data_IF_430101738894
#
_entry.id   IF_430101738894
#
_cell.length_a   1.000
_cell.length_b   1.000
_cell.length_c   1.000
_cell.angle_alpha   90.00
_cell.angle_beta   90.00
_cell.angle_gamma   90.00
#
_symmetry.space_group_name_H-M   'P 1'
#
loop_
_entity.id
_entity.type
_entity.pdbx_description
1 polymer ?
#
# COMPACT_ATOMS: atom_id res chain seq x y z
N UNK A 1 30.12 -24.94 16.56
CA UNK A 1 31.27 -24.00 17.07
C UNK A 1 32.17 -24.90 17.78
N UNK A 2 31.75 -26.24 17.47
CA UNK A 2 33.14 -27.36 18.00
C UNK A 2 33.97 -27.51 16.57
N UNK A 3 35.17 -28.47 16.26
CA UNK A 3 35.21 -28.91 15.18
C UNK A 3 36.27 -29.64 15.54
N UNK A 4 36.39 -31.15 14.96
CA UNK A 4 37.17 -32.19 15.51
C UNK A 4 38.44 -32.11 14.11
N UNK A 5 40.05 -31.91 15.13
CA UNK A 5 40.97 -32.43 13.98
C UNK A 5 41.74 -33.97 14.01
N UNK A 6 41.24 -34.25 13.28
CA UNK A 6 41.79 -35.92 12.69
C UNK A 6 43.15 -35.89 12.96
N UNK A 7 43.93 -35.10 12.63
CA UNK A 7 45.58 -35.06 13.30
C UNK A 7 46.27 -35.54 14.60
N UNK A 8 45.20 -34.74 15.48
CA UNK A 8 45.28 -34.41 16.98
C UNK A 8 44.59 -35.74 17.85
N UNK A 9 43.00 -35.80 17.01
CA UNK A 9 42.21 -36.72 17.46
C UNK A 9 41.56 -35.92 19.08
N UNK A 10 41.36 -34.68 18.48
CA UNK A 10 40.73 -34.26 19.78
C UNK A 10 39.82 -33.05 19.22
N UNK A 11 38.62 -32.36 19.75
CA UNK A 11 37.68 -31.49 19.65
C UNK A 11 38.49 -30.07 19.97
N UNK A 12 38.22 -28.82 19.22
CA UNK A 12 38.57 -27.87 19.50
C UNK A 12 37.36 -26.83 19.22
N UNK A 13 37.14 -25.79 20.05
CA UNK A 13 36.05 -24.72 20.06
C UNK A 13 36.70 -23.82 18.84
N UNK A 14 35.96 -23.19 18.13
CA UNK A 14 36.36 -22.29 16.65
C UNK A 14 36.59 -20.75 17.50
N UNK A 15 34.86 -20.58 18.14
CA UNK A 15 35.50 -19.04 19.12
C UNK A 15 36.36 -18.87 20.22
N UNK A 16 36.64 -19.95 20.64
CA UNK A 16 37.59 -19.76 21.93
C UNK A 16 39.12 -20.18 21.75
N UNK A 17 39.65 -21.08 19.88
CA UNK A 17 40.72 -20.64 19.30
C UNK A 17 41.22 -19.55 18.79
N UNK A 18 39.66 -18.74 17.68
CA UNK A 18 40.02 -17.37 17.41
C UNK A 18 40.03 -16.51 18.34
N UNK A 19 39.79 -16.75 19.49
CA UNK A 19 39.61 -15.11 20.40
C UNK A 19 41.48 -15.57 21.58
N UNK A 20 41.52 -16.89 21.43
CA UNK A 20 42.99 -16.89 21.91
C UNK A 20 44.15 -16.98 21.22
N UNK A 21 44.36 -17.38 19.76
CA UNK A 21 45.13 -17.08 19.06
C UNK A 21 45.64 -14.96 18.73
N UNK A 22 44.21 -14.51 18.82
CA UNK A 22 44.43 -13.28 19.33
C UNK A 22 44.37 -12.27 20.77
N UNK A 23 44.88 -13.20 21.62
CA UNK A 23 45.04 -12.46 23.05
C UNK A 23 43.87 -11.67 23.53
N UNK A 24 42.69 -11.99 23.15
CA UNK A 24 41.33 -11.37 22.80
C UNK A 24 40.61 -11.81 24.44
N UNK A 25 41.16 -12.66 25.23
CA UNK A 25 39.99 -13.11 26.35
C UNK A 25 40.87 -12.95 27.23
N UNK A 26 40.13 -12.26 28.52
CA UNK A 26 40.09 -11.80 29.72
C UNK A 26 39.83 -11.89 30.67
N UNK A 27 38.88 -12.95 30.45
CA UNK A 27 38.12 -13.76 31.93
C UNK A 27 38.76 -14.51 32.50
N UNK A 28 40.16 -14.77 31.83
CA UNK A 28 40.47 -16.55 32.35
C UNK A 28 42.37 -15.75 32.25
N UNK A 29 42.80 -15.82 33.39
CA UNK A 29 44.12 -16.02 32.82
C UNK A 29 45.25 -17.55 33.07
N UNK A 30 44.15 -18.89 33.25
CA UNK A 30 43.92 -20.05 32.71
C UNK A 30 42.88 -20.49 31.55
N UNK A 31 43.35 -19.75 30.08
CA UNK A 31 42.53 -20.34 29.39
C UNK A 31 41.93 -21.85 29.92
N UNK A 32 40.97 -22.40 28.80
CA UNK A 32 40.50 -23.45 29.26
C UNK A 32 41.34 -24.32 27.98
N UNK A 33 42.83 -24.36 27.92
CA UNK A 33 43.91 -24.80 26.97
C UNK A 33 43.02 -25.89 26.15
N UNK A 34 42.08 -26.81 27.02
CA UNK A 34 41.50 -27.81 26.71
C UNK A 34 40.50 -27.93 25.46
N UNK A 35 39.93 -26.78 25.09
CA UNK A 35 39.08 -26.47 23.99
C UNK A 35 39.90 -25.61 22.94
N UNK A 36 41.10 -24.86 23.56
CA UNK A 36 41.32 -23.87 22.93
C UNK A 36 42.80 -24.04 21.93
N UNK A 37 43.47 -24.83 22.90
CA UNK A 37 45.33 -24.92 22.80
C UNK A 37 45.57 -26.39 22.19
N UNK A 38 45.36 -27.09 23.38
CA UNK A 38 45.58 -28.68 23.99
C UNK A 38 44.88 -29.41 22.49
N UNK A 39 43.60 -28.94 22.65
CA UNK A 39 42.37 -30.31 22.14
C UNK A 39 41.96 -30.60 23.04
N UNK A 40 40.22 -31.19 23.05
CA UNK A 40 40.04 -32.02 24.34
C UNK A 40 39.62 -33.47 23.26
N UNK A 41 40.32 -35.02 23.89
CA UNK A 41 40.05 -36.09 23.66
C UNK A 41 39.58 -36.74 24.28
N UNK A 42 39.22 -36.47 25.51
CA UNK A 42 38.54 -37.47 26.44
C UNK A 42 37.20 -38.04 25.81
N UNK A 43 36.73 -38.79 25.34
CA UNK A 43 35.71 -39.08 24.64
C UNK A 43 34.59 -39.78 25.74
N UNK A 44 35.25 -40.32 26.59
CA UNK A 44 34.10 -41.32 27.25
C UNK A 44 33.44 -39.54 28.73
N UNK A 45 33.81 -38.22 28.57
CA UNK A 45 32.94 -37.49 29.17
C UNK A 45 32.34 -36.41 28.44
N UNK A 46 32.59 -36.50 27.05
CA UNK A 46 32.67 -35.35 25.72
C UNK A 46 31.76 -34.75 25.96
N UNK A 47 30.35 -35.34 25.92
CA UNK A 47 29.06 -34.62 25.81
C UNK A 47 28.72 -33.86 27.11
N UNK A 48 29.18 -34.19 28.35
CA UNK A 48 29.11 -33.71 29.65
C UNK A 48 29.70 -32.34 29.37
N UNK A 49 31.47 -32.41 29.03
CA UNK A 49 32.11 -31.20 28.94
C UNK A 49 32.18 -30.57 27.71
N UNK A 50 31.55 -30.56 26.90
CA UNK A 50 30.47 -29.78 25.66
C UNK A 50 29.86 -28.83 25.99
N UNK A 51 28.79 -29.56 26.95
CA UNK A 51 28.19 -28.84 27.60
C UNK A 51 28.48 -27.48 28.96
N UNK A 52 28.92 -28.17 29.47
CA UNK A 52 29.71 -27.50 30.86
C UNK A 52 30.53 -25.90 29.86
N UNK A 53 31.48 -26.64 28.60
CA UNK A 53 32.14 -25.85 27.99
C UNK A 53 31.15 -24.32 27.29
N UNK A 54 30.03 -25.19 26.64
CA UNK A 54 29.59 -23.95 26.28
C UNK A 54 28.47 -22.88 26.86
N UNK A 55 28.72 -23.23 28.19
CA UNK A 55 27.84 -22.44 29.26
C UNK A 55 28.95 -21.69 29.86
N UNK A 56 30.60 -22.02 29.58
CA UNK A 56 31.68 -21.57 30.69
C UNK A 56 31.85 -19.89 29.74
N UNK A 57 31.96 -19.05 30.42
CA UNK A 57 32.33 -17.11 30.60
C UNK A 57 33.45 -17.17 29.79
N UNK A 58 34.07 -18.34 29.74
CA UNK A 58 34.98 -18.00 28.30
C UNK A 58 34.23 -18.46 27.12
N UNK A 59 34.06 -19.05 26.70
CA UNK A 59 33.26 -19.51 25.55
C UNK A 59 32.40 -18.22 25.36
N UNK A 60 31.03 -17.74 26.52
CA UNK A 60 30.56 -16.76 25.91
C UNK A 60 31.37 -15.49 25.83
N UNK A 61 32.49 -14.95 26.44
CA UNK A 61 33.32 -14.53 25.95
C UNK A 61 34.03 -14.31 24.60
N UNK A 62 34.34 -15.63 24.16
CA UNK A 62 34.87 -15.06 22.85
C UNK A 62 33.95 -15.28 22.10
N UNK A 63 32.92 -15.82 22.00
CA UNK A 63 31.88 -15.56 21.31
C UNK A 63 30.95 -13.91 20.99
N UNK A 64 30.97 -13.41 22.47
CA UNK A 64 30.50 -12.19 22.50
C UNK A 64 31.42 -11.28 21.23
N UNK A 65 33.29 -11.32 21.29
CA UNK A 65 33.29 -10.44 20.97
C UNK A 65 33.85 -11.25 19.31
N UNK A 66 33.60 -12.38 18.78
CA UNK A 66 33.82 -12.88 17.94
C UNK A 66 32.75 -11.94 17.29
N UNK A 67 31.31 -12.33 17.70
CA UNK A 67 29.79 -11.77 16.78
C UNK A 67 30.09 -9.78 16.76
N UNK A 68 31.00 -9.16 17.47
CA UNK A 68 31.16 -7.94 18.02
C UNK A 68 32.08 -7.55 16.58
N UNK A 69 33.20 -8.13 16.04
CA UNK A 69 34.16 -8.31 15.06
C UNK A 69 33.12 -7.37 13.49
N UNK A 70 32.50 -8.08 13.32
CA UNK A 70 31.72 -7.49 12.10
C UNK A 70 30.48 -6.81 12.09
N UNK A 71 30.29 -6.45 13.93
CA UNK A 71 29.13 -5.16 13.90
C UNK A 71 29.81 -3.94 14.02
N UNK A 72 29.16 -3.44 12.99
CA UNK A 72 29.67 -1.51 12.38
C UNK A 72 29.65 -0.84 13.95
N UNK A 73 30.84 0.21 14.11
CA UNK A 73 30.71 1.06 15.24
C UNK A 73 29.30 1.56 15.72
N UNK A 74 29.17 2.05 17.15
CA UNK A 74 28.21 2.57 17.80
C UNK A 74 27.36 3.48 17.61
N UNK A 75 29.14 4.37 16.72
CA UNK A 75 28.45 5.32 15.46
C UNK A 75 27.98 5.20 14.76
N UNK A 76 28.38 4.78 13.79
CA UNK A 76 27.96 3.74 12.29
C UNK A 76 26.45 3.74 12.57
N UNK A 77 26.17 2.87 13.62
CA UNK A 77 24.64 2.29 13.90
C UNK A 77 23.65 3.67 14.11
N UNK A 78 24.21 4.62 15.24
CA UNK A 78 23.45 5.49 15.26
C UNK A 78 23.10 6.47 14.46
N UNK A 79 24.26 6.34 13.38
CA UNK A 79 24.06 7.34 12.15
C UNK A 79 22.97 6.35 10.95
N UNK A 80 22.69 5.39 11.06
CA UNK A 80 22.13 4.06 10.04
C UNK A 80 20.40 4.59 10.62
N UNK A 81 20.34 4.76 11.96
CA UNK A 81 19.37 4.78 12.88
C UNK A 81 18.88 5.92 12.79
N UNK A 82 19.61 6.85 12.41
CA UNK A 82 19.09 8.87 12.38
C UNK A 82 18.74 8.43 10.59
N UNK A 83 19.27 8.19 10.09
CA UNK A 83 18.96 8.21 8.45
C UNK A 83 17.17 7.33 8.26
N UNK A 84 17.38 6.46 8.89
CA UNK A 84 16.22 5.49 9.03
C UNK A 84 15.07 6.20 9.60
N UNK A 85 15.53 6.24 10.80
CA UNK A 85 13.88 7.77 11.36
C UNK A 85 13.74 9.44 10.46
N UNK A 86 14.69 9.74 9.64
CA UNK A 86 14.35 10.59 9.05
C UNK A 86 13.51 9.88 7.71
N UNK A 87 13.97 9.11 6.91
CA UNK A 87 12.91 8.22 5.83
C UNK A 87 11.84 8.03 5.89
N UNK A 88 11.60 7.53 7.65
CA UNK A 88 10.07 6.84 8.03
C UNK A 88 9.42 8.38 8.35
N UNK A 89 9.94 9.66 8.85
CA UNK A 89 9.00 11.06 9.26
C UNK A 89 9.16 11.56 7.61
N UNK A 90 9.36 11.41 6.71
CA UNK A 90 8.91 11.82 5.30
C UNK A 90 8.01 10.97 5.00
N UNK A 91 7.82 9.72 4.93
CA UNK A 91 7.13 9.01 4.33
C UNK A 91 5.66 9.21 5.41
N UNK A 92 5.04 9.37 6.45
CA UNK A 92 4.45 10.59 7.28
C UNK A 92 4.26 11.46 6.59
N UNK A 93 4.98 12.49 6.61
CA UNK A 93 4.30 13.58 5.18
C UNK A 93 3.36 13.15 4.12
N UNK A 94 3.73 12.20 3.53
CA UNK A 94 3.52 11.87 1.91
C UNK A 94 1.95 11.20 2.61
N UNK A 95 2.35 9.85 3.26
CA UNK A 95 0.77 9.53 3.98
C UNK A 95 -0.07 10.89 4.80
N UNK A 96 0.18 11.44 5.15
CA UNK A 96 -0.95 12.55 5.64
C UNK A 96 -1.58 13.72 4.22
N UNK A 97 -0.45 13.88 3.23
CA UNK A 97 -1.17 14.48 2.18
C UNK A 97 -2.10 13.73 2.06
N UNK A 98 -1.98 12.27 1.46
CA UNK A 98 -2.52 11.25 0.94
C UNK A 98 -3.77 11.24 1.53
N UNK A 99 -3.69 11.36 2.59
CA UNK A 99 -4.93 11.18 3.81
C UNK A 99 -6.00 12.29 3.91
N UNK A 100 -5.23 13.57 3.60
CA UNK A 100 -6.11 14.72 3.57
C UNK A 100 -6.31 15.19 1.83
N UNK A 101 -6.70 14.42 1.01
CA UNK A 101 -6.51 14.65 0.05
C UNK A 101 -6.67 15.62 -0.76
N UNK A 102 -4.81 16.29 -0.49
CA UNK A 102 -4.00 17.38 -0.92
C UNK A 102 -3.65 16.56 -1.64
N UNK A 103 -3.44 17.84 -2.72
CA UNK A 103 -2.24 17.45 -4.03
C UNK A 103 -1.08 17.04 -3.53
N UNK A 104 0.26 16.13 -3.61
CA UNK A 104 1.39 16.01 -3.26
C UNK A 104 2.66 16.94 -3.35
N UNK A 105 2.01 17.09 -5.23
CA UNK A 105 2.76 18.13 -5.70
C UNK A 105 2.02 19.12 -6.08
N UNK A 106 2.88 20.61 -6.04
CA UNK A 106 2.07 21.63 -6.92
C UNK A 106 2.47 21.92 -8.28
N UNK A 107 2.05 22.89 -9.39
CA UNK A 107 2.79 23.57 -10.64
C UNK A 107 3.64 24.00 -10.45
N UNK A 108 4.45 24.71 -9.13
CA UNK A 108 5.42 25.11 -9.09
C UNK A 108 5.83 24.84 -7.91
N UNK A 109 7.37 25.25 -7.58
CA UNK A 109 7.68 25.02 -6.11
C UNK A 109 7.21 25.27 -4.63
N UNK A 110 6.45 26.68 -5.10
CA UNK A 110 5.91 27.10 -4.35
C UNK A 110 4.54 26.58 -3.48
N UNK A 111 4.01 26.11 -4.62
CA UNK A 111 2.70 25.32 -4.46
C UNK A 111 2.81 23.93 -3.61
N UNK A 112 4.36 23.53 -4.04
CA UNK A 112 4.46 22.23 -3.56
C UNK A 112 3.87 21.71 -2.17
N UNK A 113 3.29 21.11 -1.78
CA UNK A 113 2.45 20.87 -0.33
C UNK A 113 3.22 19.78 0.19
N UNK A 114 4.12 19.48 -0.56
CA UNK A 114 5.16 17.90 0.30
C UNK A 114 6.82 19.03 0.70
N UNK A 115 7.11 19.79 -0.45
CA UNK A 115 8.25 20.64 -0.22
C UNK A 115 7.56 21.78 0.96
N UNK A 116 6.64 22.22 1.00
CA UNK A 116 5.67 23.52 1.92
C UNK A 116 6.34 22.54 2.92
N UNK A 117 5.69 21.59 3.49
CA UNK A 117 5.52 21.04 4.70
C UNK A 117 7.23 20.52 5.18
N UNK A 118 7.48 20.19 3.79
CA UNK A 118 9.36 19.64 4.43
C UNK A 118 10.52 21.11 5.25
N UNK A 119 10.14 22.07 4.31
CA UNK A 119 10.40 23.64 4.52
C UNK A 119 9.99 23.88 6.60
N UNK A 120 8.78 23.91 6.48
CA UNK A 120 8.03 24.03 7.74
C UNK A 120 8.66 23.03 8.79
N UNK A 121 8.99 21.12 8.49
CA UNK A 121 9.77 20.58 9.53
C UNK A 121 11.19 20.93 9.67
N UNK A 122 11.55 21.58 8.86
CA UNK A 122 13.16 22.46 8.72
C UNK A 122 12.96 23.07 10.00
N UNK A 123 12.32 24.02 9.96
CA UNK A 123 12.31 24.86 11.55
C UNK A 123 12.49 24.45 12.68
N UNK A 124 12.10 23.28 13.00
CA UNK A 124 11.70 22.39 14.42
C UNK A 124 13.07 21.65 14.11
N UNK A 125 13.70 20.88 13.20
CA UNK A 125 14.09 19.78 12.56
C UNK A 125 15.78 20.44 11.67
N UNK A 126 16.42 20.95 12.20
CA UNK A 126 18.16 21.28 11.31
C UNK A 126 17.95 20.01 9.97
N UNK A 127 18.22 18.78 10.74
CA UNK A 127 18.52 17.66 9.87
C UNK A 127 18.12 17.67 8.76
N UNK A 128 16.81 18.17 8.75
CA UNK A 128 16.23 18.36 7.39
C UNK A 128 16.44 19.08 6.40
N UNK A 129 17.10 20.05 6.64
CA UNK A 129 17.52 20.97 5.41
C UNK A 129 18.88 20.69 4.81
N UNK A 130 19.55 20.05 5.76
CA UNK A 130 20.42 19.30 4.67
C UNK A 130 19.99 18.03 3.21
N UNK A 131 19.04 16.90 4.12
CA UNK A 131 18.10 16.33 3.14
C UNK A 131 17.51 17.16 1.90
N UNK A 132 16.46 18.20 2.29
CA UNK A 132 16.03 19.03 1.14
C UNK A 132 16.90 19.68 -0.07
N UNK A 133 18.32 19.60 1.02
CA UNK A 133 19.45 19.95 -0.13
C UNK A 133 19.67 19.04 -1.01
N UNK A 134 19.67 17.94 -0.95
CA UNK A 134 19.95 16.64 -1.45
C UNK A 134 18.17 16.66 -2.70
N UNK A 135 18.20 17.29 -3.31
CA UNK A 135 16.91 16.87 -4.13
C UNK A 135 16.73 15.86 -4.50
N UNK A 136 17.46 14.76 -4.93
CA UNK A 136 16.87 13.75 -5.38
C UNK A 136 16.06 12.63 -4.95
N UNK A 137 15.58 13.24 -3.54
CA UNK A 137 14.35 12.49 -3.28
C UNK A 137 13.39 12.83 -2.90
N UNK A 138 13.11 14.24 -3.85
CA UNK A 138 12.04 14.87 -3.91
C UNK A 138 11.35 15.39 -5.58
N UNK A 139 12.40 14.11 -6.27
CA UNK A 139 11.48 14.01 -7.39
C UNK A 139 10.41 13.10 -7.51
N UNK A 140 9.67 13.49 -8.85
CA UNK A 140 8.14 13.01 -8.86
C UNK A 140 8.29 11.26 -9.25
N UNK A 141 9.48 10.68 -9.67
CA UNK A 141 9.06 9.21 -10.08
C UNK A 141 9.30 8.67 -8.12
N UNK A 142 10.16 8.90 -7.53
CA UNK A 142 10.15 8.65 -6.11
C UNK A 142 9.43 8.61 -5.19
N UNK A 143 8.96 9.99 -5.20
CA UNK A 143 7.25 10.30 -4.47
C UNK A 143 6.39 9.55 -5.13
N UNK A 144 5.87 9.64 -6.92
CA UNK A 144 5.14 8.52 -7.20
C UNK A 144 5.08 6.66 -6.44
N UNK A 145 6.31 6.76 -6.69
CA UNK A 145 7.68 5.15 -6.22
C UNK A 145 6.48 5.20 -4.59
N UNK A 146 7.17 5.76 -3.52
CA UNK A 146 6.82 5.72 -2.60
C UNK A 146 5.03 5.70 -2.40
N UNK A 147 4.22 6.58 -3.11
CA UNK A 147 2.69 6.20 -2.90
C UNK A 147 2.10 4.98 -3.47
N UNK A 148 2.43 4.22 -4.14
CA UNK A 148 2.31 3.04 -5.13
C UNK A 148 2.87 2.45 -4.29
N UNK A 149 3.60 1.78 -3.68
CA UNK A 149 4.60 0.93 -2.91
C UNK A 149 3.43 1.31 -1.62
N UNK A 150 2.77 2.19 -0.90
CA UNK A 150 2.28 2.08 0.16
C UNK A 150 1.15 2.11 -0.30
N UNK A 151 0.41 2.61 -1.08
CA UNK A 151 -0.63 1.97 -1.81
C UNK A 151 -1.05 0.58 -2.03
N UNK A 152 -0.28 -0.32 -2.20
CA UNK A 152 -0.41 -1.39 -2.52
C UNK A 152 -0.09 -2.55 -1.03
N UNK A 153 0.41 -1.81 0.02
CA UNK A 153 0.69 -2.57 1.14
C UNK A 153 -0.96 -2.59 1.54
N UNK A 154 -1.54 -1.17 1.46
CA UNK A 154 -2.80 -1.21 1.83
C UNK A 154 -3.76 -2.03 1.77
N UNK A 155 -3.64 -2.21 0.08
CA UNK A 155 -4.64 -2.97 -0.64
C UNK A 155 -4.53 -4.13 -0.07
N UNK A 156 -3.02 -4.67 -0.22
CA UNK A 156 -2.81 -5.81 0.15
C UNK A 156 -3.27 -6.65 1.51
N UNK A 157 -3.16 -5.26 2.34
CA UNK A 157 -3.97 -5.75 3.88
C UNK A 157 -5.14 -5.96 3.81
N UNK A 158 -5.79 -4.73 3.04
CA UNK A 158 -7.33 -4.74 3.24
C UNK A 158 -7.58 -6.65 2.39
N UNK A 159 -7.42 -6.82 1.12
CA UNK A 159 -7.44 -8.04 0.70
C UNK A 159 -7.28 -9.33 1.29
N UNK A 160 -6.18 -9.23 1.85
CA UNK A 160 -5.87 -10.33 2.90
C UNK A 160 -7.22 -10.21 4.01
N UNK A 161 -7.79 -9.56 4.75
CA UNK A 161 -8.96 -9.35 5.06
C UNK A 161 -10.46 -9.87 4.83
N UNK A 162 -10.32 -9.43 3.14
CA UNK A 162 -11.67 -9.68 2.65
C UNK A 162 -11.63 -11.28 2.25
N UNK A 163 -10.14 -11.78 1.99
CA UNK A 163 -10.03 -13.46 1.70
C UNK A 163 -10.71 -13.89 2.54
N UNK A 164 -10.56 -13.62 4.11
CA UNK A 164 -10.88 -14.20 4.94
C UNK A 164 -12.52 -14.50 5.30
N UNK A 165 -13.17 -13.77 4.91
CA UNK A 165 -14.74 -13.46 4.59
C UNK A 165 -15.55 -14.48 4.15
N UNK A 166 -14.61 -15.36 2.75
CA UNK A 166 -15.35 -16.40 2.09
C UNK A 166 -16.33 -16.03 1.04
N UNK A 167 -17.08 -14.88 1.16
CA UNK A 167 -18.07 -13.95 0.17
C UNK A 167 -18.10 -12.85 0.21
N UNK A 168 -18.16 -12.24 -0.61
CA UNK A 168 -18.41 -10.45 -1.28
C UNK A 168 -19.24 -10.07 -2.44
N UNK A 169 -19.63 -8.77 -2.39
CA UNK A 169 -19.95 -8.22 -3.41
C UNK A 169 -19.61 -7.22 -4.10
N UNK A 170 -19.43 -6.96 -5.70
CA UNK A 170 -18.98 -6.04 -6.15
C UNK A 170 -19.65 -4.92 -6.22
N UNK A 171 -19.42 -3.44 -6.29
CA UNK A 171 -19.60 -2.30 -6.52
C UNK A 171 -19.13 -1.62 -7.61
N UNK A 172 -19.74 -1.06 -8.37
CA UNK A 172 -18.85 -0.49 -9.82
C UNK A 172 -19.67 0.77 -9.99
N UNK A 173 -19.28 1.32 -10.73
CA UNK A 173 -19.51 2.88 -10.92
C UNK A 173 -18.51 3.82 -11.66
N UNK A 174 -19.08 4.14 -12.65
CA UNK A 174 -18.44 4.71 -13.83
C UNK A 174 -18.92 6.70 -13.74
N UNK A 175 -17.55 6.79 -14.38
CA UNK A 175 -17.05 8.19 -13.84
C UNK A 175 -16.49 8.72 -15.67
N UNK A 176 -16.80 9.67 -16.04
CA UNK A 176 -15.90 10.68 -17.13
C UNK A 176 -15.05 11.96 -16.38
N UNK A 177 -13.91 11.54 -16.85
CA UNK A 177 -13.03 12.66 -16.25
C UNK A 177 -13.20 14.22 -16.94
N UNK A 178 -12.18 14.67 -16.87
CA UNK A 178 -12.12 16.41 -17.22
C UNK A 178 -11.73 15.98 -18.52
N UNK A 179 -10.59 15.27 -18.77
CA UNK A 179 -9.89 14.81 -20.27
C UNK A 179 -10.86 13.95 -21.14
N UNK A 180 -12.61 14.13 -20.81
CA UNK A 180 -13.47 12.78 -21.53
C UNK A 180 -13.26 11.65 -21.50
N UNK A 181 -12.16 11.09 -20.73
CA UNK A 181 -11.85 9.73 -20.46
C UNK A 181 -13.26 8.92 -19.67
N UNK A 182 -13.73 7.86 -20.02
CA UNK A 182 -14.42 6.51 -19.42
C UNK A 182 -13.52 6.46 -17.89
N UNK A 183 -13.45 6.25 -16.98
CA UNK A 183 -13.13 5.33 -16.08
C UNK A 183 -14.33 4.62 -14.88
N UNK A 184 -13.83 3.35 -14.68
CA UNK A 184 -14.55 2.85 -13.54
C UNK A 184 -13.63 2.24 -12.20
N UNK A 185 -14.64 2.86 -11.40
CA UNK A 185 -14.12 2.59 -9.97
C UNK A 185 -14.86 1.03 -9.41
N UNK A 186 -14.26 0.24 -8.77
CA UNK A 186 -14.63 -0.83 -8.10
C UNK A 186 -14.14 -1.38 -7.04
N UNK A 187 -15.42 -1.21 -6.07
CA UNK A 187 -15.53 -1.49 -4.96
C UNK A 187 -15.99 -2.85 -4.74
N UNK A 188 -15.72 -3.33 -3.41
CA UNK A 188 -16.14 -4.76 -2.84
C UNK A 188 -16.76 -4.19 -1.15
N UNK A 189 -17.99 -4.64 -1.21
CA UNK A 189 -18.93 -5.12 -0.02
C UNK A 189 -18.44 -6.66 0.49
N UNK A 190 -17.90 -6.84 2.03
CA UNK A 190 -18.09 -7.84 2.56
C UNK A 190 -18.50 -7.86 3.83
N UNK A 191 -18.32 -8.48 4.49
CA UNK A 191 -18.73 -8.84 5.88
C UNK A 191 -18.04 -9.22 6.45
N UNK A 192 -17.33 -8.78 7.98
CA UNK A 192 -16.11 -9.40 8.54
C UNK A 192 -16.97 -10.53 9.73
N UNK A 193 -15.86 -10.78 10.76
CA UNK A 193 -16.13 -12.57 11.53
C UNK A 193 -17.05 -11.66 13.02
N UNK A 194 -17.33 -9.72 12.66
CA UNK A 194 -18.00 -9.36 13.58
C UNK A 194 -19.48 -8.83 13.06
N UNK A 195 -19.32 -9.65 11.69
CA UNK A 195 -20.73 -9.50 11.34
C UNK A 195 -20.99 -7.98 10.73
N UNK A 196 -19.93 -6.83 10.47
CA UNK A 196 -19.91 -5.29 10.47
C UNK A 196 -19.71 -5.59 8.81
N UNK A 197 -20.56 -4.65 8.37
CA UNK A 197 -20.77 -4.49 6.29
C UNK A 197 -19.42 -3.33 6.77
N UNK A 198 -18.27 -4.03 5.29
CA UNK A 198 -17.45 -3.19 5.11
C UNK A 198 -17.65 -2.90 3.11
N UNK A 199 -17.30 -1.50 2.76
CA UNK A 199 -17.05 -1.23 1.53
C UNK A 199 -15.37 -0.42 1.35
N UNK A 200 -14.93 -1.69 0.85
CA UNK A 200 -13.36 -1.18 0.03
C UNK A 200 -13.04 -1.16 -1.33
N UNK A 201 -12.31 -0.03 -1.57
CA UNK A 201 -12.27 0.51 -3.03
C UNK A 201 -10.92 -0.76 -3.25
N UNK A 202 -10.91 -1.49 -4.33
CA UNK A 202 -9.70 -2.04 -4.40
C UNK A 202 -9.13 -1.31 -5.96
N UNK A 203 -9.80 -0.80 -7.22
CA UNK A 203 -9.08 -0.55 -8.34
C UNK A 203 -10.12 0.45 -9.20
N UNK A 204 -9.40 0.76 -9.89
CA UNK A 204 -9.98 1.76 -10.62
C UNK A 204 -9.28 1.44 -12.16
N UNK A 205 -10.23 1.53 -13.31
CA UNK A 205 -9.41 0.93 -15.00
C UNK A 205 -9.88 2.24 -15.28
N UNK A 206 -9.09 2.41 -16.17
CA UNK A 206 -9.69 3.81 -17.46
C UNK A 206 -10.23 2.52 -18.55
N UNK A 207 -10.71 3.51 -19.10
CA UNK A 207 -11.87 2.34 -20.14
C UNK A 207 -11.87 3.12 -21.53
N UNK A 208 -11.30 2.36 -22.50
CA UNK A 208 -11.02 2.52 -23.63
C UNK A 208 -12.42 2.25 -24.98
N UNK A 209 -13.16 1.62 -24.15
CA UNK A 209 -14.80 1.42 -24.66
C UNK A 209 -15.58 1.36 -23.50
N UNK A 210 -16.65 1.20 -23.78
CA UNK A 210 -17.66 1.33 -22.64
C UNK A 210 -19.28 0.23 -22.81
N UNK A 211 -18.46 -0.41 -23.76
CA UNK A 211 -19.58 -1.86 -23.98
C UNK A 211 -19.31 -2.42 -23.00
N UNK A 212 -20.50 -3.22 -22.38
CA UNK A 212 -20.42 -4.29 -22.14
C UNK A 212 -19.89 -5.57 -22.26
N UNK A 213 -19.39 -5.78 -23.05
CA UNK A 213 -17.96 -6.65 -22.80
C UNK A 213 -16.43 -6.26 -22.02
N UNK A 214 -16.07 -5.35 -22.49
CA UNK A 214 -15.63 -4.27 -22.14
C UNK A 214 -15.12 -4.20 -20.58
N UNK A 215 -16.51 -3.62 -20.03
CA UNK A 215 -16.57 -2.96 -18.97
C UNK A 215 -16.90 -4.39 -18.02
N UNK A 216 -17.34 -5.77 -18.49
CA UNK A 216 -16.78 -7.37 -17.90
C UNK A 216 -15.81 -7.51 -17.57
N UNK A 217 -14.83 -7.37 -18.54
CA UNK A 217 -13.36 -7.77 -18.66
C UNK A 217 -12.47 -7.12 -17.59
N UNK A 218 -12.74 -5.96 -17.67
CA UNK A 218 -12.12 -4.60 -16.69
C UNK A 218 -12.31 -5.04 -15.31
N UNK A 219 -13.34 -5.47 -15.05
CA UNK A 219 -14.40 -5.50 -13.73
C UNK A 219 -13.29 -7.29 -13.31
N UNK A 220 -13.27 -7.38 -14.36
CA UNK A 220 -12.42 -9.19 -14.39
C UNK A 220 -10.94 -9.07 -13.80
N UNK A 221 -10.18 -8.17 -14.79
CA UNK A 221 -9.24 -7.92 -14.43
C UNK A 221 -8.52 -7.27 -13.05
N UNK A 222 -9.56 -6.60 -12.43
CA UNK A 222 -9.30 -5.95 -11.56
C UNK A 222 -9.69 -6.98 -9.90
N UNK A 223 -10.21 -7.81 -10.35
CA UNK A 223 -10.49 -8.98 -9.43
C UNK A 223 -9.63 -10.17 -9.14
N UNK A 224 -9.17 -10.31 -10.45
CA UNK A 224 -7.61 -11.25 -10.66
C UNK A 224 -6.54 -10.28 -10.23
N UNK A 225 -6.31 -9.07 -10.61
CA UNK A 225 -5.47 -8.68 -9.92
C UNK A 225 -5.52 -8.71 -8.61
N UNK A 226 -6.41 -8.81 -8.03
CA UNK A 226 -6.53 -8.48 -6.55
C UNK A 226 -6.52 -9.93 -6.03
N UNK A 227 -6.24 -11.09 -6.62
CA UNK A 227 -6.53 -12.69 -6.39
C UNK A 227 -8.19 -12.48 -5.86
N UNK A 228 -8.89 -12.17 -5.92
CA UNK A 228 -10.52 -12.04 -5.60
C UNK A 228 -11.05 -12.98 -6.57
N UNK A 229 -11.61 -14.41 -6.22
CA UNK A 229 -11.92 -15.71 -6.96
C UNK A 229 -13.56 -14.90 -7.24
N UNK A 230 -14.24 -14.69 -8.57
CA UNK A 230 -15.63 -14.67 -9.11
C UNK A 230 -16.32 -15.44 -8.21
N UNK A 231 -15.85 -17.06 -8.33
CA UNK A 231 -16.86 -17.83 -7.41
C UNK A 231 -17.30 -17.55 -5.73
N UNK A 232 -16.64 -16.30 -5.20
CA UNK A 232 -16.52 -16.07 -4.10
C UNK A 232 -18.04 -14.80 -4.11
N UNK A 233 -18.39 -14.63 -5.00
CA UNK A 233 -19.01 -13.35 -5.75
C UNK A 233 -20.34 -13.78 -5.43
N UNK A 234 -21.22 -13.04 -4.37
CA UNK A 234 -22.64 -12.96 -4.20
C UNK A 234 -23.69 -12.18 -4.27
N UNK A 235 -23.01 -10.95 -4.72
CA UNK A 235 -23.51 -9.94 -5.22
C UNK A 235 -23.11 -8.94 -6.25
N UNK A 236 -23.59 -8.11 -6.81
CA UNK A 236 -22.96 -6.79 -7.70
C UNK A 236 -24.23 -6.04 -7.89
N UNK A 237 -23.43 -4.75 -7.69
CA UNK A 237 -24.42 -3.53 -8.05
C UNK A 237 -23.81 -2.75 -8.96
N UNK A 238 -24.64 -1.87 -9.60
CA UNK A 238 -24.36 -0.97 -10.70
C UNK A 238 -25.07 -0.39 -11.09
N UNK A 239 -24.95 1.20 -11.73
CA UNK A 239 -26.13 1.82 -12.19
C UNK A 239 -27.08 1.25 -13.45
N UNK A 240 -28.16 1.90 -13.76
CA UNK A 240 -29.03 1.73 -15.03
C UNK A 240 -29.12 1.12 -16.02
N UNK A 241 -27.64 1.98 -16.05
CA UNK A 241 -27.08 1.78 -17.92
C UNK A 241 -27.45 0.86 -18.63
N UNK A 242 -27.73 1.14 -19.87
CA UNK A 242 -27.75 -0.66 -20.79
C UNK A 242 -26.97 -1.67 -20.51
N UNK A 243 -25.81 -0.88 -20.85
CA UNK A 243 -24.21 -1.79 -21.28
C UNK A 243 -24.00 -2.28 -19.17
N UNK A 244 -24.96 -1.57 -18.37
CA UNK A 244 -24.55 -1.86 -17.11
C UNK A 244 -25.21 -3.22 -16.38
N UNK A 245 -26.82 -2.76 -16.69
CA UNK A 245 -27.87 -3.57 -15.91
C UNK A 245 -28.58 -3.96 -17.03
N UNK A 246 -28.28 -4.03 -18.65
CA UNK A 246 -28.98 -4.58 -19.58
C UNK A 246 -29.17 -6.29 -19.22
N UNK A 247 -30.89 -6.59 -19.62
CA UNK A 247 -30.87 -8.04 -19.24
C UNK A 247 -30.25 -9.26 -19.67
N UNK A 248 -29.82 -9.04 -20.78
CA UNK A 248 -29.47 -10.01 -22.20
C UNK A 248 -27.69 -9.48 -22.04
N UNK A 249 -27.28 -8.66 -22.50
CA UNK A 249 -25.81 -8.39 -22.65
C UNK A 249 -25.06 -7.21 -21.61
N UNK A 250 -25.76 -7.05 -21.00
CA UNK A 250 -24.98 -5.68 -19.82
C UNK A 250 -23.85 -6.65 -18.82
N UNK A 251 -22.99 -5.88 -18.00
CA UNK A 251 -22.40 -6.15 -17.07
C UNK A 251 -22.78 -6.99 -15.75
N UNK A 252 -23.85 -6.84 -15.31
CA UNK A 252 -24.77 -7.56 -14.60
C UNK A 252 -24.77 -8.85 -15.44
N UNK A 253 -25.65 -9.32 -16.51
CA UNK A 253 -26.14 -10.43 -17.09
C UNK A 253 -24.58 -10.79 -17.28
N UNK A 254 -23.90 -10.72 -17.28
CA UNK A 254 -22.27 -11.30 -18.02
C UNK A 254 -21.70 -11.76 -16.67
N UNK A 255 -21.75 -11.04 -15.65
CA UNK A 255 -21.09 -11.27 -14.65
C UNK A 255 -22.15 -12.64 -13.68
N UNK A 256 -23.55 -12.81 -14.17
CA UNK A 256 -24.83 -13.49 -13.88
C UNK A 256 -24.71 -15.13 -14.15
N UNK A 257 -24.40 -14.58 -16.03
CA UNK A 257 -23.94 -16.32 -16.83
C UNK A 257 -22.72 -16.96 -15.97
N UNK A 258 -21.60 -16.02 -15.46
CA UNK A 258 -20.17 -16.54 -15.09
C UNK A 258 -20.17 -16.96 -13.77
N UNK A 259 -21.41 -16.32 -12.49
CA UNK A 259 -21.18 -16.65 -11.95
C UNK A 259 -23.32 -16.33 -11.34
N UNK A 260 -23.73 -17.49 -10.89
CA UNK A 260 -24.89 -17.72 -11.01
C UNK A 260 -25.39 -17.17 -9.06
N UNK A 261 -24.27 -17.56 -8.72
CA UNK A 261 -24.86 -16.61 -7.30
C UNK A 261 -24.92 -15.07 -7.00
N UNK A 262 -24.25 -14.40 -8.18
CA UNK A 262 -23.92 -13.03 -8.04
C UNK A 262 -24.93 -12.30 -8.36
N UNK A 263 -25.47 -11.85 -7.24
CA UNK A 263 -27.00 -11.31 -7.23
C UNK A 263 -27.49 -10.24 -7.75
N UNK A 264 -27.78 -9.40 -8.87
CA UNK A 264 -27.88 -8.04 -9.18
C UNK A 264 -28.59 -6.83 -8.40
N UNK A 265 -28.06 -6.14 -7.73
CA UNK A 265 -29.03 -5.27 -6.90
C UNK A 265 -28.68 -3.47 -7.57
N UNK A 266 -29.68 -3.14 -8.07
CA UNK A 266 -29.87 -1.80 -8.82
C UNK A 266 -29.24 -0.61 -8.02
N UNK A 267 -28.34 0.30 -8.77
CA UNK A 267 -28.01 1.33 -7.56
C UNK A 267 -29.52 2.24 -7.24
N UNK A 268 -29.68 2.65 -5.77
CA UNK A 268 -30.69 2.93 -4.95
C UNK A 268 -30.77 4.75 -5.95
N UNK A 269 -29.84 5.24 -5.60
CA UNK A 269 -29.40 6.53 -5.84
C UNK A 269 -30.14 7.24 -7.37
N UNK A 270 -29.29 6.38 -8.34
CA UNK A 270 -29.64 6.23 -9.68
C UNK A 270 -31.20 6.31 -9.67
N UNK A 271 -31.79 5.03 -9.32
CA UNK A 271 -33.25 4.94 -8.96
C UNK A 271 -34.09 5.91 -8.75
N UNK A 272 -33.59 6.21 -7.37
CA UNK A 272 -34.27 7.52 -7.05
C UNK A 272 -34.47 8.70 -8.04
N UNK A 273 -32.97 9.05 -8.80
CA UNK A 273 -32.80 10.40 -9.53
C UNK A 273 -34.04 9.76 -10.81
N UNK A 274 -34.06 8.59 -10.72
CA UNK A 274 -35.09 8.49 -12.32
C UNK A 274 -36.15 8.61 -12.10
N UNK A 275 -37.00 7.98 -11.25
CA UNK A 275 -38.20 8.45 -10.22
C UNK A 275 -38.62 10.55 -10.54
N UNK A 276 -37.42 10.76 -10.03
CA UNK A 276 -37.87 12.07 -9.79
C UNK A 276 -38.01 12.95 -10.94
N UNK A 277 -36.89 12.62 -12.07
CA UNK A 277 -37.29 13.17 -13.69
C UNK A 277 -38.59 12.52 -14.06
N UNK A 278 -38.67 11.77 -13.76
CA UNK A 278 -40.07 11.26 -14.08
C UNK A 278 -41.13 11.90 -13.58
N UNK A 279 -41.15 11.88 -12.36
CA UNK A 279 -42.05 12.79 -11.49
C UNK A 279 -42.72 14.29 -12.04
N UNK A 280 -40.76 14.75 -12.16
CA UNK A 280 -41.09 16.42 -12.57
C UNK A 280 -41.41 16.51 -14.24
N UNK A 281 -40.96 15.48 -14.84
CA UNK A 281 -41.67 15.56 -16.20
C UNK A 281 -43.34 16.13 -16.39
N UNK A 282 -43.92 15.41 -15.61
CA UNK A 282 -45.31 15.48 -15.09
C UNK A 282 -46.00 16.58 -14.99
N UNK A 283 -44.95 17.36 -14.37
CA UNK A 283 -45.43 18.05 -13.32
C UNK A 283 -45.16 19.68 -14.66
N UNK A 284 -46.15 20.43 -15.05
CA UNK A 284 -45.53 21.03 -16.12
C UNK A 284 -45.01 23.14 -16.03
N UNK A 285 -45.24 22.62 -14.34
CA UNK A 285 -44.64 24.01 -13.42
C UNK A 285 -43.14 23.51 -13.48
N UNK A 286 -42.38 22.30 -13.07
CA UNK A 286 -41.18 22.48 -13.05
C UNK A 286 -40.56 22.13 -14.27
N UNK A 287 -41.10 21.71 -14.83
CA UNK A 287 -40.66 21.20 -16.29
C UNK A 287 -40.17 22.04 -17.21
N UNK A 288 -41.62 23.54 -17.25
CA UNK A 288 -40.97 24.19 -17.79
C UNK A 288 -39.79 25.29 -17.49
N UNK A 289 -39.87 25.25 -16.02
CA UNK A 289 -38.77 25.73 -15.74
C UNK A 289 -37.26 25.52 -15.69
N UNK A 290 -36.80 23.72 -16.02
CA UNK A 290 -35.79 23.19 -16.05
C UNK A 290 -35.87 23.43 -17.73
N UNK A 291 -36.76 23.35 -18.44
CA UNK A 291 -36.60 23.91 -19.99
C UNK A 291 -36.22 25.25 -19.64
N UNK A 292 -36.55 26.05 -19.33
CA UNK A 292 -35.68 27.31 -19.71
C UNK A 292 -34.25 27.31 -18.65
N UNK A 293 -33.99 27.07 -17.89
CA UNK A 293 -32.65 26.58 -17.36
C UNK A 293 -31.67 26.18 -18.13
N UNK A 294 -31.97 24.99 -19.20
CA UNK A 294 -31.39 24.20 -20.10
C UNK A 294 -31.06 24.89 -21.59
N UNK A 295 -32.34 26.03 -21.79
CA UNK A 295 -31.94 26.63 -22.86
C UNK A 295 -30.93 27.89 -22.56
N UNK A 296 -31.43 28.59 -21.30
CA UNK A 296 -30.26 29.12 -20.71
C UNK A 296 -28.91 28.55 -20.44
N UNK A 297 -28.91 27.28 -20.17
CA UNK A 297 -27.58 26.97 -20.35
C UNK A 297 -26.89 26.32 -21.86
N UNK A 298 -27.63 26.29 -23.06
CA UNK A 298 -27.55 25.80 -23.75
C UNK A 298 -26.58 27.06 -24.51
N UNK A 299 -27.55 28.65 -24.67
CA UNK A 299 -27.12 30.03 -25.04
C UNK A 299 -25.73 30.27 -24.29
N UNK A 300 -25.30 29.99 -23.00
CA UNK A 300 -24.49 29.87 -22.36
C UNK A 300 -23.25 29.40 -23.31
N UNK A 301 -23.06 28.39 -23.47
CA UNK A 301 -22.59 27.41 -24.22
C UNK A 301 -22.52 27.24 -25.66
N UNK A 302 -23.11 27.95 -26.47
CA UNK A 302 -23.39 28.06 -27.80
C UNK A 302 -22.21 28.95 -28.63
N UNK A 303 -21.46 29.53 -27.84
CA UNK A 303 -20.28 30.06 -28.29
C UNK A 303 -19.07 30.55 -27.15
N UNK A 304 -17.63 30.26 -27.14
CA UNK A 304 -16.77 30.93 -26.72
C UNK A 304 -17.27 32.07 -25.55
N UNK A 305 -17.31 33.14 -26.72
CA UNK A 305 -17.50 34.47 -25.95
C UNK A 305 -18.70 34.75 -25.29
N UNK A 306 -19.82 33.99 -24.77
CA UNK A 306 -20.45 33.78 -24.15
C UNK A 306 -20.51 33.40 -23.11
N UNK A 307 -19.75 32.14 -23.20
CA UNK A 307 -19.16 31.56 -22.27
C UNK A 307 -18.15 32.16 -21.15
N UNK A 308 -17.31 33.14 -22.14
CA UNK A 308 -16.00 33.92 -21.49
C UNK A 308 -17.31 35.07 -20.72
N UNK A 309 -18.54 35.96 -20.86
CA UNK A 309 -19.03 36.65 -20.48
C UNK A 309 -19.97 35.87 -19.35
N UNK A 310 -20.05 34.57 -19.41
CA UNK A 310 -20.93 34.09 -18.33
C UNK A 310 -19.42 33.71 -16.71
N UNK A 311 -18.33 33.44 -17.28
CA UNK A 311 -17.76 33.54 -16.24
C UNK A 311 -16.66 34.63 -15.87
N UNK A 312 -17.09 35.67 -16.18
CA UNK A 312 -16.87 37.02 -15.52
C UNK A 312 -18.07 37.49 -14.80
N UNK A 313 -19.53 37.20 -15.00
CA UNK A 313 -20.24 37.37 -14.20
C UNK A 313 -19.91 36.78 -13.11
N UNK A 314 -19.86 35.64 -12.91
CA UNK A 314 -19.55 34.38 -11.97
C UNK A 314 -18.57 35.10 -10.44
N UNK A 315 -17.56 35.84 -11.43
CA UNK A 315 -16.21 36.30 -10.58
C UNK A 315 -16.67 37.87 -9.47
N UNK A 316 -18.00 38.33 -10.51
CA UNK A 316 -18.79 39.48 -9.38
C UNK A 316 -18.94 39.60 -8.48
#
# INVERSE_FOLDING_TARGET
WLSLCLRWNAAFCFYCCWGSERNLLTLSKKAEDAFAKKGYNNWKRATEKFTEHEKSDLHNEAKRKYMAKDQPSVMVQMNDQLQCNQIERWRMLVIYLSRQGMAVHGHDELQDNLQQLLLLRAEDNPGVNAWISNRNYLLHDIVNEMISLRGNALLRSKLHQIWQCRWYAIIADKATDLSKQEQMAVCIRWVDKFFEIHEDYIGLAQLDATDAQYLTTAVKDILVCCMLPLSACWGQAYDSAGNMAGKLHGLAARIRELEPAALYVHCFAHYLNLCLQDSTRQCMMIRNALDICMAIKKLVHYSAKQMGTFEQFQKQ
#
